data_IF_163483447779
#
_entry.id   IF_163483447779
#
_cell.length_a   1.000
_cell.length_b   1.000
_cell.length_c   1.000
_cell.angle_alpha   90.00
_cell.angle_beta   90.00
_cell.angle_gamma   90.00
#
_symmetry.space_group_name_H-M   'P 1'
#
loop_
_entity.id
_entity.type
_entity.pdbx_description
1 polymer ?
#
# COMPACT_ATOMS: atom_id res chain seq x y z
N UNK A 1 -0.70 -23.08 15.47
CA UNK A 1 -0.28 -23.27 14.21
C UNK A 1 0.25 -21.89 13.84
N UNK A 2 1.35 -21.71 13.27
CA UNK A 2 1.82 -20.07 12.70
C UNK A 2 0.94 -19.31 12.12
N UNK A 3 0.98 -18.17 12.50
CA UNK A 3 0.26 -17.06 12.12
C UNK A 3 -0.04 -16.65 10.50
N UNK A 4 1.21 -16.90 9.85
CA UNK A 4 1.54 -16.33 8.71
C UNK A 4 2.59 -17.46 8.04
N UNK A 5 3.29 -17.43 6.78
CA UNK A 5 4.04 -17.78 6.27
C UNK A 5 5.38 -17.46 6.48
N UNK A 6 6.40 -18.63 6.99
CA UNK A 6 7.77 -18.25 6.78
C UNK A 6 7.70 -17.03 8.34
N UNK A 7 6.66 -17.65 8.95
CA UNK A 7 6.59 -16.62 10.40
C UNK A 7 8.03 -16.53 11.18
N UNK A 8 8.82 -17.87 11.28
CA UNK A 8 9.88 -17.67 12.00
C UNK A 8 11.48 -17.21 11.10
N UNK A 9 11.17 -16.58 9.93
CA UNK A 9 11.80 -15.74 9.37
C UNK A 9 11.51 -14.57 9.67
N UNK A 10 10.37 -13.81 10.13
CA UNK A 10 10.13 -12.67 10.06
C UNK A 10 9.72 -12.35 11.29
N UNK A 11 9.19 -12.82 12.11
CA UNK A 11 8.70 -12.59 14.01
C UNK A 11 10.13 -11.98 14.14
N UNK A 12 11.24 -11.91 13.94
CA UNK A 12 12.35 -10.87 15.22
C UNK A 12 12.49 -9.55 14.30
N UNK A 13 12.26 -9.68 13.24
CA UNK A 13 12.05 -8.16 12.24
C UNK A 13 10.60 -7.34 12.55
N UNK A 14 9.42 -8.15 12.63
CA UNK A 14 7.83 -7.53 13.07
C UNK A 14 7.89 -7.07 14.36
N UNK A 15 8.76 -8.03 14.96
CA UNK A 15 8.88 -7.58 16.77
C UNK A 15 9.75 -6.66 17.07
N UNK A 16 11.00 -6.20 16.50
CA UNK A 16 11.93 -5.01 16.77
C UNK A 16 10.64 -3.75 16.06
N UNK A 17 9.90 -3.91 15.09
CA UNK A 17 9.29 -3.10 14.46
C UNK A 17 8.24 -1.92 15.48
N UNK A 18 7.67 -3.50 15.90
CA UNK A 18 6.18 -2.99 16.44
C UNK A 18 6.49 -2.38 17.66
N UNK A 19 8.17 -2.77 18.48
CA UNK A 19 8.45 -2.88 19.68
C UNK A 19 8.64 -1.29 20.43
N UNK A 20 9.07 0.03 19.17
CA UNK A 20 9.67 0.83 18.83
C UNK A 20 7.72 1.76 19.22
N UNK A 21 6.87 1.19 19.21
CA UNK A 21 5.35 1.41 19.09
C UNK A 21 5.15 1.01 20.33
N UNK A 22 5.51 0.64 20.94
CA UNK A 22 5.21 0.11 22.57
C UNK A 22 4.15 -0.98 22.41
N UNK A 23 4.06 -2.32 21.56
CA UNK A 23 3.85 -2.90 21.27
C UNK A 23 4.35 -4.70 21.23
N UNK A 24 3.62 -5.46 22.17
CA UNK A 24 4.71 -6.42 22.73
C UNK A 24 4.36 -7.47 21.97
N UNK A 25 3.26 -8.32 20.82
CA UNK A 25 3.02 -8.85 20.37
C UNK A 25 2.19 -8.67 19.24
N UNK A 26 2.44 -9.46 18.37
CA UNK A 26 1.71 -9.37 16.77
C UNK A 26 0.38 -9.79 16.86
N UNK A 27 0.14 -10.50 17.62
CA UNK A 27 -1.98 -10.50 18.22
C UNK A 27 -2.16 -9.44 19.06
N UNK A 28 -1.49 -8.72 19.72
CA UNK A 28 -1.75 -7.18 20.47
C UNK A 28 -2.22 -6.48 19.10
N UNK A 29 -1.29 -6.35 17.90
CA UNK A 29 -1.78 -5.51 16.93
C UNK A 29 -3.45 -5.35 16.79
N UNK A 30 -3.63 -6.71 16.19
CA UNK A 30 -5.26 -7.33 16.14
C UNK A 30 -5.91 -6.15 17.00
N UNK A 31 -5.92 -6.53 18.19
CA UNK A 31 -6.42 -6.08 19.30
C UNK A 31 -6.42 -4.49 19.63
N UNK A 32 -5.31 -3.85 19.01
CA UNK A 32 -5.46 -2.52 19.24
C UNK A 32 -6.07 -1.96 17.82
N UNK A 33 -6.43 -2.28 17.12
CA UNK A 33 -7.16 -2.23 15.44
C UNK A 33 -8.78 -2.31 16.26
N UNK A 34 -9.17 -3.80 16.85
CA UNK A 34 -10.23 -4.04 17.22
C UNK A 34 -10.83 -3.42 18.33
N UNK A 35 -10.08 -2.34 19.59
CA UNK A 35 -10.54 -1.44 20.08
C UNK A 35 -11.08 -0.38 19.24
N UNK A 36 -10.69 0.03 18.08
CA UNK A 36 -11.12 1.11 17.32
C UNK A 36 -12.25 0.82 16.56
N UNK A 37 -12.85 -0.56 16.68
CA UNK A 37 -14.07 -1.12 16.04
C UNK A 37 -13.12 -1.33 14.69
N UNK A 38 -12.15 -1.89 14.63
CA UNK A 38 -11.60 -1.87 13.24
C UNK A 38 -11.38 -3.65 12.88
N UNK A 39 -11.60 -4.47 12.12
CA UNK A 39 -10.96 -6.15 11.48
C UNK A 39 -10.46 -5.23 10.67
N UNK A 40 -9.33 -5.64 10.41
CA UNK A 40 -8.40 -4.98 9.61
C UNK A 40 -7.86 -6.87 8.69
N UNK A 41 -7.81 -7.67 9.73
CA UNK A 41 -7.79 -8.64 9.05
C UNK A 41 -8.74 -9.39 8.00
N UNK A 42 -10.45 -8.96 8.20
CA UNK A 42 -11.06 -9.69 7.62
C UNK A 42 -11.62 -8.68 6.20
N UNK A 43 -11.30 -7.12 6.33
CA UNK A 43 -11.34 -5.91 5.64
C UNK A 43 -10.21 -6.36 4.44
N UNK A 44 -9.01 -6.71 4.47
CA UNK A 44 -7.99 -7.24 3.75
C UNK A 44 -8.80 -8.33 2.99
N UNK A 45 -9.27 -9.64 3.76
CA UNK A 45 -9.01 -10.77 2.93
C UNK A 45 -11.38 -10.40 2.53
N UNK A 46 -11.52 -9.33 2.88
CA UNK A 46 -12.93 -9.08 1.66
C UNK A 46 -12.10 -8.71 0.63
N UNK A 47 -10.98 -7.62 0.37
CA UNK A 47 -10.67 -7.09 -0.69
C UNK A 47 -10.26 -7.79 -1.43
N UNK A 48 -9.38 -9.05 -0.91
CA UNK A 48 -8.97 -9.93 -1.52
C UNK A 48 -9.26 -11.30 -1.19
N UNK A 49 -9.84 -11.62 -1.53
CA UNK A 49 -10.26 -13.04 -1.13
C UNK A 49 -9.07 -13.98 -0.98
N UNK A 50 -7.99 -13.84 -2.29
CA UNK A 50 -7.19 -15.24 -2.44
C UNK A 50 -5.15 -14.65 -1.39
N UNK A 51 -5.58 -13.44 -1.16
CA UNK A 51 -4.04 -12.92 -0.01
C UNK A 51 -3.83 -14.14 0.44
N UNK A 52 -2.86 -13.78 0.26
CA UNK A 52 -1.83 -14.81 2.10
C UNK A 52 -2.33 -14.08 3.10
N UNK A 53 -2.16 -15.26 3.92
CA UNK A 53 -2.06 -14.88 5.73
C UNK A 53 -1.15 -13.65 5.78
N UNK A 54 0.12 -13.71 5.36
CA UNK A 54 1.17 -12.06 5.31
C UNK A 54 0.68 -11.06 5.66
N UNK A 55 -0.62 -11.02 3.70
CA UNK A 55 -1.05 -9.84 3.66
C UNK A 55 -1.66 -8.98 5.04
N UNK A 56 -2.66 -9.94 5.12
CA UNK A 56 -3.82 -10.10 6.50
C UNK A 56 -2.87 -9.20 7.68
N UNK A 57 -1.92 -9.83 7.95
CA UNK A 57 -1.49 -9.59 9.14
C UNK A 57 -0.71 -8.64 8.98
N UNK A 58 0.41 -8.31 7.64
CA UNK A 58 1.23 -7.18 7.58
C UNK A 58 0.31 -5.64 7.80
N UNK A 59 -0.59 -5.74 7.06
CA UNK A 59 -1.72 -4.62 6.92
C UNK A 59 -2.19 -4.41 8.44
N UNK A 60 -2.64 -5.73 9.48
CA UNK A 60 -3.02 -5.27 10.74
C UNK A 60 -1.75 -4.70 11.64
N UNK A 61 -0.58 -5.05 11.52
CA UNK A 61 0.56 -4.40 11.74
C UNK A 61 0.95 -3.02 11.54
N UNK A 62 0.52 -2.65 10.55
CA UNK A 62 1.20 -1.21 9.78
C UNK A 62 -0.46 -0.63 10.18
N UNK A 63 -1.51 -0.88 10.10
CA UNK A 63 -3.23 -0.23 11.13
C UNK A 63 -2.69 0.11 12.38
N UNK A 64 -1.82 -0.93 13.42
CA UNK A 64 -1.79 -0.73 15.10
C UNK A 64 -0.74 0.39 15.11
N UNK A 65 0.03 0.27 14.55
CA UNK A 65 1.27 1.43 14.26
C UNK A 65 0.71 2.95 13.59
N UNK A 66 -0.32 2.79 12.90
CA UNK A 66 -0.82 4.02 12.62
C UNK A 66 -1.76 4.37 13.68
N UNK A 67 -2.14 3.57 14.34
CA UNK A 67 -3.21 3.92 15.51
C UNK A 67 -1.87 4.48 16.37
N UNK A 68 -1.03 3.87 17.31
CA UNK A 68 0.13 4.37 18.22
C UNK A 68 0.32 5.26 17.83
N UNK A 69 0.73 5.34 16.71
CA UNK A 69 1.00 6.90 16.25
C UNK A 69 0.14 8.30 16.20
N UNK A 70 -1.13 8.08 16.34
CA UNK A 70 -2.13 8.82 16.70
C UNK A 70 -2.41 9.69 15.13
N UNK A 71 -2.23 8.36 14.00
CA UNK A 71 -2.52 9.38 12.97
C UNK A 71 -3.75 9.39 12.77
N UNK A 72 -4.27 10.87 12.45
CA UNK A 72 -5.83 11.32 11.85
C UNK A 72 -5.88 11.72 10.48
N UNK A 73 -4.92 11.94 9.57
CA UNK A 73 -4.74 12.34 8.10
C UNK A 73 -4.54 11.05 7.93
N UNK A 74 -5.49 10.55 6.27
CA UNK A 74 -5.35 9.42 5.88
C UNK A 74 -3.59 9.23 5.05
N UNK A 75 -3.31 10.32 4.99
CA UNK A 75 -1.91 10.19 3.73
C UNK A 75 -0.83 9.82 5.05
N UNK A 76 -0.63 10.38 6.77
CA UNK A 76 -0.03 9.98 7.74
C UNK A 76 -0.21 8.32 8.10
N UNK A 77 -1.25 8.09 7.90
CA UNK A 77 -1.67 6.55 8.61
C UNK A 77 -1.04 6.17 7.10
N UNK A 78 -1.38 5.99 5.60
CA UNK A 78 -1.04 5.31 4.83
C UNK A 78 0.73 5.25 4.67
N UNK A 79 1.58 6.00 4.93
CA UNK A 79 2.98 6.12 5.71
C UNK A 79 3.01 4.91 6.57
N UNK A 80 2.45 5.28 7.91
CA UNK A 80 2.12 4.51 9.17
C UNK A 80 2.24 3.05 8.28
N UNK A 81 1.37 2.60 7.40
CA UNK A 81 0.64 1.10 7.51
C UNK A 81 1.89 0.68 6.40
N UNK A 82 2.65 1.69 5.46
CA UNK A 82 4.67 0.85 5.03
C UNK A 82 4.99 0.56 6.24
N UNK A 83 5.13 0.94 7.02
CA UNK A 83 6.06 -0.11 8.32
C UNK A 83 5.81 -1.06 8.47
N UNK A 84 4.18 -1.30 8.95
CA UNK A 84 4.37 -3.04 8.90
C UNK A 84 3.98 -3.54 7.90
N UNK A 85 3.87 -3.36 6.57
CA UNK A 85 4.41 -3.77 5.11
C UNK A 85 6.08 -4.14 5.46
N UNK A 86 7.07 -3.01 5.82
CA UNK A 86 8.11 -3.40 5.45
C UNK A 86 8.32 -4.60 6.47
N UNK A 87 7.75 -4.54 7.78
CA UNK A 87 8.48 -5.60 8.60
C UNK A 87 7.81 -6.78 8.44
N UNK A 88 6.81 -7.40 7.12
CA UNK A 88 7.06 -8.00 6.82
C UNK A 88 7.57 -8.41 5.13
N UNK A 89 8.87 -8.06 5.04
CA UNK A 89 9.62 -8.02 3.97
C UNK A 89 10.73 -8.60 4.10
N UNK A 90 11.08 -10.07 4.09
CA UNK A 90 12.29 -11.06 4.55
C UNK A 90 13.59 -10.51 4.35
N UNK A 91 14.35 -10.91 5.06
CA UNK A 91 15.82 -9.77 5.13
C UNK A 91 16.41 -10.71 4.24
N UNK A 92 17.25 -9.50 3.65
CA UNK A 92 18.04 -9.94 2.51
C UNK A 92 17.33 -10.47 1.12
N UNK A 93 15.83 -10.82 0.86
CA UNK A 93 15.24 -10.41 0.05
C UNK A 93 15.36 -9.25 -0.76
N UNK A 94 15.13 -9.22 -1.97
CA UNK A 94 14.94 -7.93 -2.99
C UNK A 94 13.90 -6.77 -2.22
N UNK A 95 12.69 -7.19 -1.87
CA UNK A 95 11.76 -6.70 -1.15
C UNK A 95 12.39 -5.75 0.39
N UNK A 96 13.24 -6.55 0.63
CA UNK A 96 13.78 -5.39 2.29
C UNK A 96 14.89 -4.72 1.72
N UNK A 97 15.59 -5.19 0.60
CA UNK A 97 16.90 -4.38 0.14
C UNK A 97 16.38 -2.98 -0.92
N UNK A 98 15.31 -3.24 -1.55
CA UNK A 98 14.87 -2.06 -1.85
C UNK A 98 13.43 -0.98 -1.05
N UNK A 99 13.21 -1.56 0.48
CA UNK A 99 12.46 -0.97 1.22
C UNK A 99 10.78 -1.36 0.60
N UNK A 100 10.09 -2.14 -0.01
CA UNK A 100 9.40 -1.89 -0.89
C UNK A 100 8.06 -1.70 -0.07
N UNK A 101 7.92 -2.33 1.38
CA UNK A 101 6.66 -1.72 2.13
C UNK A 101 6.90 -0.23 2.30
N UNK A 102 7.81 0.01 2.95
CA UNK A 102 7.54 1.48 2.97
C UNK A 102 7.98 2.57 1.61
N UNK A 103 8.16 1.77 0.24
CA UNK A 103 7.74 2.16 -0.47
C UNK A 103 6.13 2.68 -1.13
N UNK A 104 5.61 1.33 -0.72
CA UNK A 104 3.95 1.40 -0.84
C UNK A 104 3.66 2.30 0.03
N UNK A 105 3.59 2.60 1.72
CA UNK A 105 3.39 3.10 1.89
C UNK A 105 3.19 4.98 2.02
N UNK A 106 4.85 5.25 1.44
CA UNK A 106 5.11 6.89 0.73
C UNK A 106 4.14 6.76 -0.76
N UNK A 107 4.05 6.36 -1.20
CA UNK A 107 3.56 6.01 -2.55
C UNK A 107 2.18 6.27 -1.89
N UNK A 108 1.05 5.65 -1.17
CA UNK A 108 0.01 6.14 -0.73
C UNK A 108 -0.38 7.30 0.14
N UNK A 109 0.75 7.70 0.77
CA UNK A 109 0.73 9.15 1.47
C UNK A 109 1.13 10.19 0.42
N UNK A 110 2.24 10.02 -0.73
CA UNK A 110 1.78 10.93 -1.80
C UNK A 110 0.73 11.02 -2.56
N UNK A 111 -0.09 10.13 -2.91
CA UNK A 111 -1.46 9.98 -3.72
C UNK A 111 -2.43 11.05 -3.07
N UNK A 112 -2.38 10.93 -1.55
CA UNK A 112 -3.41 11.72 -0.45
C UNK A 112 -3.15 12.69 0.15
N UNK A 113 -1.74 13.21 -0.38
CA UNK A 113 -1.50 14.62 -0.48
C UNK A 113 -1.48 16.04 -1.18
N UNK A 114 -2.69 16.87 -0.61
CA UNK A 114 -2.61 18.29 -1.50
C UNK A 114 -1.55 18.64 -2.36
N UNK A 115 -0.38 18.37 -1.77
CA UNK A 115 0.76 19.01 -2.11
C UNK A 115 1.13 18.24 -3.37
N UNK A 116 1.14 16.92 -3.23
CA UNK A 116 0.84 15.88 -4.67
C UNK A 116 0.59 16.59 -5.76
N UNK A 117 0.95 17.06 -7.21
CA UNK A 117 -0.29 17.46 -8.05
C UNK A 117 0.01 16.37 -9.31
N UNK A 118 0.77 15.53 -9.37
CA UNK A 118 1.40 14.57 -10.44
C UNK A 118 1.69 13.59 -9.80
N UNK A 119 0.93 12.29 -10.85
CA UNK A 119 1.13 10.98 -10.03
C UNK A 119 2.17 10.36 -11.85
N UNK A 120 3.11 10.05 -12.17
CA UNK A 120 3.67 9.57 -13.02
C UNK A 120 4.35 7.95 -12.94
N UNK A 121 3.66 6.96 -13.78
CA UNK A 121 4.09 5.83 -13.76
C UNK A 121 5.23 5.28 -15.61
N UNK A 122 5.86 4.45 -15.60
CA UNK A 122 6.23 3.67 -16.62
C UNK A 122 5.49 2.28 -16.40
N UNK A 123 4.78 2.02 -17.16
CA UNK A 123 4.81 0.59 -17.80
C UNK A 123 5.42 0.42 -19.41
N UNK A 124 5.92 -0.99 -19.48
CA UNK A 124 6.34 -1.91 -20.03
C UNK A 124 5.15 -2.07 -21.53
N UNK A 125 6.21 -2.19 -22.93
CA UNK A 125 5.58 -2.32 -23.78
C UNK A 125 4.02 -3.14 -23.55
N UNK A 126 3.75 -4.44 -22.65
CA UNK A 126 2.82 -5.40 -22.74
C UNK A 126 2.06 -5.20 -21.16
N UNK A 127 2.14 -4.21 -20.76
CA UNK A 127 2.21 -4.17 -19.49
C UNK A 127 0.53 -3.21 -19.08
N UNK A 128 -0.50 -3.84 -20.17
CA UNK A 128 -1.80 -3.01 -19.88
C UNK A 128 -2.61 -2.89 -18.63
N UNK A 129 -2.28 -3.97 -18.43
CA UNK A 129 -3.38 -4.32 -16.85
C UNK A 129 -2.45 -3.67 -15.82
N UNK A 130 -1.21 -3.38 -15.73
CA UNK A 130 -0.27 -2.44 -14.72
C UNK A 130 -0.85 -1.08 -15.08
N UNK A 131 -1.08 -0.80 -16.31
CA UNK A 131 -1.28 0.46 -16.26
C UNK A 131 -2.61 1.13 -16.03
N UNK A 132 -3.56 0.19 -16.28
CA UNK A 132 -5.08 0.59 -15.75
C UNK A 132 -5.24 0.36 -14.13
N UNK A 133 -4.52 -0.66 -13.50
CA UNK A 133 -4.39 -0.56 -12.31
C UNK A 133 -4.12 0.95 -11.56
N UNK A 134 -2.49 1.51 -11.93
CA UNK A 134 -2.29 2.61 -11.75
C UNK A 134 -2.87 3.67 -11.84
N UNK A 135 -3.48 3.80 -13.13
CA UNK A 135 -5.04 4.80 -13.13
C UNK A 135 -5.63 4.81 -12.28
N UNK A 136 -6.46 3.35 -12.09
CA UNK A 136 -7.46 3.34 -11.17
C UNK A 136 -7.28 3.64 -9.78
N UNK A 137 -5.92 3.27 -9.49
CA UNK A 137 -5.33 4.01 -8.14
C UNK A 137 -5.57 5.45 -7.51
N UNK A 138 -5.03 6.35 -9.21
CA UNK A 138 -5.04 7.82 -9.18
C UNK A 138 -6.77 8.21 -9.15
N UNK A 139 -7.50 7.38 -9.61
CA UNK A 139 -9.12 8.00 -9.99
C UNK A 139 -9.06 7.64 -8.42
N UNK A 140 -9.39 6.60 -7.70
CA UNK A 140 -9.86 6.67 -6.24
C UNK A 140 -8.93 7.80 -5.42
N UNK A 141 -8.03 7.65 -5.44
CA UNK A 141 -7.12 9.00 -4.64
C UNK A 141 -7.98 10.28 -4.92
N UNK A 142 -8.53 10.49 -6.34
CA UNK A 142 -8.81 11.97 -6.17
C UNK A 142 -10.46 11.44 -5.79
N UNK A 143 -10.85 11.30 -5.60
CA UNK A 143 -12.26 10.88 -5.04
C UNK A 143 -12.46 11.55 -3.93
N UNK A 144 -11.51 11.39 -3.00
CA UNK A 144 -11.13 12.21 -1.38
C UNK A 144 -10.48 13.82 -1.73
N UNK A 145 -9.94 13.60 -2.61
CA UNK A 145 -9.03 15.23 -2.78
C UNK A 145 -9.59 16.61 -3.23
N UNK A 146 -9.62 17.47 -2.87
CA UNK A 146 -9.68 19.11 -3.73
C UNK A 146 -9.03 19.31 -5.05
N UNK A 147 -8.25 18.70 -5.18
CA UNK A 147 -7.48 19.17 -6.37
C UNK A 147 -6.95 17.37 -7.11
N UNK A 148 -7.69 16.77 -8.51
CA UNK A 148 -7.61 15.93 -8.98
C UNK A 148 -5.98 15.86 -9.18
N UNK A 149 -5.47 14.50 -9.24
CA UNK A 149 -3.92 14.12 -9.42
C UNK A 149 -3.66 14.54 -11.10
N UNK A 150 -2.82 15.53 -11.80
CA UNK A 150 -2.27 14.90 -12.95
C UNK A 150 -1.87 13.38 -12.96
N UNK A 151 -2.17 12.73 -13.95
CA UNK A 151 -1.65 11.31 -14.58
C UNK A 151 -1.00 11.21 -15.74
N UNK A 152 0.36 10.80 -15.55
CA UNK A 152 0.99 11.18 -16.85
C UNK A 152 1.63 9.14 -16.59
N UNK A 153 1.43 8.39 -17.80
CA UNK A 153 1.70 7.41 -18.33
C UNK A 153 2.70 7.25 -19.15
N UNK A 154 3.99 6.58 -18.99
CA UNK A 154 4.76 6.55 -20.01
C UNK A 154 5.10 5.07 -20.69
N UNK A 155 5.56 4.85 -21.76
CA UNK A 155 6.22 3.60 -21.91
C UNK A 155 4.96 2.86 -22.77
N UNK A 156 4.06 2.97 -22.91
CA UNK A 156 3.17 2.23 -23.96
C UNK A 156 3.77 1.78 -25.48
N UNK A 157 3.31 1.13 -26.05
CA UNK A 157 2.91 0.58 -27.06
C UNK A 157 1.99 1.64 -27.94
N UNK A 158 2.08 2.62 -29.31
CA UNK A 158 1.17 3.81 -29.85
C UNK A 158 0.09 3.28 -30.16
N UNK A 159 -0.48 1.67 -30.27
CA UNK A 159 -1.84 1.13 -30.03
C UNK A 159 -2.41 1.25 -28.96
N UNK A 160 -1.05 0.56 -27.98
CA UNK A 160 -1.83 0.68 -26.56
C UNK A 160 -2.09 1.85 -25.97
N UNK A 161 -1.26 2.64 -26.21
CA UNK A 161 -1.70 4.42 -25.79
C UNK A 161 -3.02 4.92 -26.09
N UNK A 162 -3.37 4.80 -27.40
CA UNK A 162 -4.79 5.35 -28.13
C UNK A 162 -5.67 4.30 -27.70
N UNK A 163 -5.90 2.94 -27.12
CA UNK A 163 -6.47 2.45 -26.58
C UNK A 163 -6.60 3.05 -25.05
N UNK A 164 -5.88 2.84 -23.99
CA UNK A 164 -5.96 2.94 -23.02
C UNK A 164 -6.44 4.61 -22.87
N UNK A 165 -5.79 5.64 -23.68
CA UNK A 165 -6.56 6.91 -23.99
C UNK A 165 -7.93 6.93 -24.00
N UNK A 166 -8.45 6.36 -25.17
CA UNK A 166 -9.83 6.16 -24.91
C UNK A 166 -10.64 5.66 -24.27
N UNK A 167 -10.23 4.64 -23.09
CA UNK A 167 -11.33 3.52 -22.47
C UNK A 167 -11.19 4.91 -20.96
N UNK A 168 -9.99 5.10 -20.91
CA UNK A 168 -9.72 6.05 -19.61
C UNK A 168 -9.79 7.74 -19.52
N UNK A 169 -10.30 8.10 -20.32
CA UNK A 169 -10.43 9.84 -20.72
C UNK A 169 -9.04 10.81 -20.67
N UNK A 170 -7.68 10.00 -21.01
CA UNK A 170 -6.49 11.20 -21.16
C UNK A 170 -6.79 11.90 -22.31
N UNK A 171 -6.52 13.06 -21.97
CA UNK A 171 -6.96 14.35 -22.77
C UNK A 171 -5.50 14.31 -23.87
N UNK A 172 -4.45 13.83 -23.86
CA UNK A 172 -3.48 14.15 -24.30
C UNK A 172 -2.53 12.73 -24.51
N UNK A 173 -2.11 12.36 -25.80
CA UNK A 173 -1.42 11.10 -25.90
C UNK A 173 -0.20 11.40 -26.82
N UNK A 174 0.83 11.55 -26.68
CA UNK A 174 2.32 11.84 -27.78
C UNK A 174 3.29 10.49 -28.34
#
# INVERSE_FOLDING_TARGET
MALFESYERREKQILACIKEYGINSIEECAEICKAKGLDIYKLVEGIQPICFENAKWAYTVGCAIAIKKGCTKAADAAAAIGEGLQSFCIPGSVADQRKVGLGHGNLGKMLLEEDTECFAFLAGHESFAAAEGAIGIAEKANKVRKKPLRVILNGLGKDAAQIIARINGFTYVE
#
